data_IF_555843119145
#
_entry.id   IF_555843119145
#
_cell.length_a   1.000
_cell.length_b   1.000
_cell.length_c   1.000
_cell.angle_alpha   90.00
_cell.angle_beta   90.00
_cell.angle_gamma   90.00
#
_symmetry.space_group_name_H-M   'P 1'
#
loop_
_entity.id
_entity.type
_entity.pdbx_description
1 polymer ?
#
# COMPACT_ATOMS: atom_id res chain seq x y z
N UNK A 1 -26.48 1.49 -37.99
CA UNK A 1 -25.95 0.18 -37.22
C UNK A 1 -24.83 1.02 -36.08
N UNK A 2 -25.41 2.32 -35.11
CA UNK A 2 -24.35 2.47 -34.12
C UNK A 2 -24.87 1.95 -32.82
N UNK A 3 -26.00 1.55 -32.64
CA UNK A 3 -26.23 0.95 -31.15
C UNK A 3 -25.46 -0.76 -30.60
N UNK A 4 -25.10 -1.38 -31.63
CA UNK A 4 -24.66 -2.52 -31.41
C UNK A 4 -23.13 -2.23 -30.48
N UNK A 5 -22.83 -1.07 -30.68
CA UNK A 5 -21.44 -0.66 -29.93
C UNK A 5 -21.50 -0.39 -28.15
N UNK A 6 -22.70 -0.30 -27.92
CA UNK A 6 -22.66 0.73 -26.29
C UNK A 6 -22.19 -0.90 -25.40
N UNK A 7 -23.14 -2.06 -25.98
CA UNK A 7 -22.61 -3.07 -24.65
C UNK A 7 -21.38 -3.71 -24.92
N UNK A 8 -20.67 -4.10 -25.97
CA UNK A 8 -19.56 -4.49 -26.26
C UNK A 8 -18.29 -3.43 -25.07
N UNK A 9 -19.02 -2.05 -25.28
CA UNK A 9 -17.97 -0.92 -24.27
C UNK A 9 -18.15 -1.60 -22.80
N UNK A 10 -19.83 -1.48 -22.50
CA UNK A 10 -20.34 -1.93 -20.91
C UNK A 10 -19.81 -3.22 -20.54
N UNK A 11 -19.51 -4.16 -21.24
CA UNK A 11 -19.23 -5.50 -21.29
C UNK A 11 -17.13 -5.23 -20.89
N UNK A 12 -16.72 -5.09 -21.88
CA UNK A 12 -15.35 -4.62 -21.67
C UNK A 12 -14.65 -3.22 -20.48
N UNK A 13 -15.74 -2.52 -20.03
CA UNK A 13 -15.80 -2.16 -19.28
C UNK A 13 -15.65 -2.86 -17.89
N UNK A 14 -16.68 -3.24 -18.05
CA UNK A 14 -17.38 -4.38 -16.59
C UNK A 14 -16.24 -5.13 -16.06
N UNK A 15 -15.61 -6.12 -17.50
CA UNK A 15 -14.81 -7.04 -16.84
C UNK A 15 -13.31 -6.15 -17.02
N UNK A 16 -12.97 -5.13 -17.10
CA UNK A 16 -11.76 -4.57 -16.20
C UNK A 16 -11.47 -4.28 -14.80
N UNK A 17 -13.45 -3.53 -14.46
CA UNK A 17 -13.24 -3.63 -12.86
C UNK A 17 -13.34 -4.83 -12.55
N UNK A 18 -13.85 -5.94 -12.88
CA UNK A 18 -12.89 -7.23 -11.94
C UNK A 18 -11.76 -7.58 -12.01
N UNK A 19 -11.22 -7.37 -13.07
CA UNK A 19 -9.62 -7.22 -12.66
C UNK A 19 -9.05 -6.79 -11.79
N UNK A 20 -9.57 -5.33 -12.23
CA UNK A 20 -8.69 -4.27 -10.51
C UNK A 20 -9.28 -5.50 -9.43
N UNK A 21 -10.57 -5.41 -9.50
CA UNK A 21 -10.50 -6.30 -8.06
C UNK A 21 -10.22 -7.69 -7.58
N UNK A 22 -9.95 -8.44 -8.48
CA UNK A 22 -9.23 -9.53 -8.59
C UNK A 22 -7.49 -9.27 -8.11
N UNK A 23 -7.17 -8.23 -8.75
CA UNK A 23 -5.64 -8.15 -8.36
C UNK A 23 -5.23 -7.28 -7.19
N UNK A 24 -6.62 -6.82 -6.85
CA UNK A 24 -6.47 -6.11 -5.47
C UNK A 24 -7.03 -6.84 -4.35
N UNK A 25 -7.71 -7.70 -4.62
CA UNK A 25 -8.25 -9.04 -3.54
C UNK A 25 -6.86 -10.29 -3.28
N UNK A 26 -6.37 -10.07 -4.63
CA UNK A 26 -5.11 -11.07 -4.74
C UNK A 26 -4.22 -10.58 -3.73
N UNK A 27 -3.74 -9.09 -4.13
CA UNK A 27 -2.80 -8.43 -3.62
C UNK A 27 -2.78 -8.42 -2.27
N UNK A 28 -3.90 -8.00 -1.38
CA UNK A 28 -4.52 -8.25 0.05
C UNK A 28 -4.13 -9.38 0.65
N UNK A 29 -4.61 -10.82 -0.53
CA UNK A 29 -4.12 -11.82 0.13
C UNK A 29 -3.02 -12.18 0.22
N UNK A 30 -1.78 -12.16 -0.66
CA UNK A 30 -0.70 -11.80 -0.42
C UNK A 30 -0.28 -11.29 0.49
N UNK A 31 -0.36 -9.95 0.83
CA UNK A 31 0.39 -9.17 2.12
C UNK A 31 -0.72 -9.66 3.54
N UNK A 32 -1.62 -10.52 3.36
CA UNK A 32 -1.89 -11.74 4.60
C UNK A 32 -1.20 -12.45 5.10
N UNK A 33 -1.13 -13.56 3.85
CA UNK A 33 -0.32 -14.58 3.72
C UNK A 33 1.29 -14.34 4.32
N UNK A 34 2.18 -13.40 3.73
CA UNK A 34 3.43 -12.51 4.13
C UNK A 34 3.38 -12.64 5.38
N UNK A 35 2.66 -11.62 5.93
CA UNK A 35 2.74 -11.73 7.16
C UNK A 35 2.38 -12.53 8.13
N UNK A 36 1.83 -13.22 7.80
CA UNK A 36 1.60 -14.35 8.58
C UNK A 36 3.32 -15.24 8.44
N UNK A 37 3.48 -15.41 7.82
CA UNK A 37 4.96 -16.14 7.72
C UNK A 37 6.00 -15.98 8.21
N UNK A 38 6.04 -14.71 8.10
CA UNK A 38 6.78 -13.59 9.23
C UNK A 38 6.32 -13.43 10.41
N UNK A 39 5.28 -13.64 11.03
CA UNK A 39 4.63 -14.52 12.27
C UNK A 39 5.48 -14.74 12.66
N UNK A 40 5.57 -16.38 11.60
CA UNK A 40 5.92 -17.68 12.44
C UNK A 40 7.37 -17.55 12.45
N UNK A 41 7.97 -17.29 11.66
CA UNK A 41 9.49 -16.91 11.39
C UNK A 41 10.05 -15.96 12.88
N UNK A 42 9.10 -15.26 13.33
CA UNK A 42 9.46 -14.27 14.56
C UNK A 42 9.73 -14.93 15.81
N UNK A 43 8.36 -15.85 16.02
CA UNK A 43 7.94 -17.00 16.70
C UNK A 43 9.26 -18.00 16.97
N UNK A 44 9.70 -18.60 15.78
CA UNK A 44 10.83 -19.41 15.79
C UNK A 44 12.25 -18.39 16.31
N UNK A 45 12.48 -17.65 15.84
CA UNK A 45 13.39 -17.15 16.03
C UNK A 45 13.30 -16.98 17.45
N UNK A 46 12.20 -16.17 18.42
CA UNK A 46 12.06 -15.91 19.73
C UNK A 46 12.19 -16.82 20.75
N UNK A 47 12.19 -18.35 19.96
CA UNK A 47 12.02 -19.45 20.85
C UNK A 47 13.12 -20.20 20.63
N UNK A 48 14.30 -19.35 19.86
CA UNK A 48 15.87 -19.72 20.21
C UNK A 48 16.60 -18.91 20.92
N UNK A 49 15.68 -17.52 22.00
CA UNK A 49 16.73 -16.98 22.87
C UNK A 49 17.17 -15.43 22.85
N UNK A 50 16.71 -15.04 21.54
CA UNK A 50 17.33 -13.86 21.32
C UNK A 50 16.09 -12.87 21.72
N UNK A 51 16.56 -11.60 23.47
CA UNK A 51 16.24 -10.84 24.29
C UNK A 51 16.55 -9.60 24.04
N UNK A 52 16.18 -8.73 24.03
CA UNK A 52 16.85 -7.22 23.06
C UNK A 52 15.56 -5.86 23.36
N UNK A 53 14.53 -6.04 24.07
CA UNK A 53 13.65 -4.75 23.98
C UNK A 53 13.01 -4.07 25.52
N UNK A 54 13.52 -4.54 26.60
CA UNK A 54 13.15 -3.97 27.83
C UNK A 54 13.18 -2.29 28.25
N UNK A 55 13.80 -1.01 27.17
CA UNK A 55 13.75 0.07 27.89
C UNK A 55 12.91 1.07 27.17
N UNK A 56 12.54 1.18 26.49
CA UNK A 56 11.89 2.85 25.51
C UNK A 56 10.44 2.57 26.08
N UNK A 57 9.51 1.26 26.73
CA UNK A 57 8.29 1.43 26.38
C UNK A 57 7.55 2.17 27.99
N UNK A 58 8.65 2.25 28.61
CA UNK A 58 8.31 2.50 30.25
C UNK A 58 7.65 4.67 30.17
N UNK A 59 7.97 5.25 29.54
CA UNK A 59 7.36 5.97 30.14
C UNK A 59 6.43 7.25 28.71
N UNK A 60 6.24 6.59 27.71
CA UNK A 60 5.71 7.00 26.77
C UNK A 60 4.49 6.26 26.81
N UNK A 61 4.86 4.91 26.48
CA UNK A 61 3.74 3.57 26.42
C UNK A 61 2.60 3.06 26.41
N UNK A 62 1.89 3.77 27.32
CA UNK A 62 0.31 3.65 26.96
C UNK A 62 -0.71 3.85 25.67
N UNK A 63 -1.88 3.60 25.66
CA UNK A 63 -3.34 3.92 25.04
C UNK A 63 -2.36 5.06 24.09
N UNK A 64 -2.37 6.24 24.20
CA UNK A 64 -2.18 7.22 23.39
C UNK A 64 -0.69 7.26 22.10
N UNK A 65 -0.12 6.16 23.02
CA UNK A 65 0.88 6.09 22.19
C UNK A 65 0.90 4.64 20.93
N UNK A 66 -0.50 4.06 21.04
CA UNK A 66 -0.95 3.61 20.50
C UNK A 66 -1.89 4.07 19.38
N UNK A 67 -2.87 5.05 19.93
CA UNK A 67 -3.65 5.92 19.19
C UNK A 67 -2.55 6.81 18.08
N UNK A 68 -1.59 7.69 18.85
CA UNK A 68 -0.84 8.37 17.74
C UNK A 68 0.24 7.26 16.56
N UNK A 69 0.44 6.31 17.27
CA UNK A 69 0.99 5.35 16.05
C UNK A 69 -0.43 4.84 14.53
N UNK A 70 -1.35 4.39 15.38
CA UNK A 70 -2.67 4.63 14.51
C UNK A 70 -3.14 5.66 13.32
N UNK A 71 -3.31 6.42 13.89
CA UNK A 71 -2.90 8.11 13.20
C UNK A 71 -2.16 8.11 11.97
N UNK A 72 -0.59 8.02 12.83
CA UNK A 72 0.34 7.83 11.85
C UNK A 72 0.48 7.19 10.73
N UNK A 73 0.56 5.82 11.22
CA UNK A 73 0.74 4.81 10.39
C UNK A 73 -0.32 4.02 8.91
N UNK A 74 -1.71 4.62 9.77
CA UNK A 74 -3.42 3.90 8.80
C UNK A 74 -3.63 5.34 8.55
N UNK A 75 -3.30 6.56 8.94
CA UNK A 75 -4.36 7.65 8.06
C UNK A 75 -3.45 8.24 7.74
N UNK A 76 -2.39 9.52 8.26
CA UNK A 76 -1.24 10.68 8.03
C UNK A 76 -0.66 10.22 6.94
N UNK A 77 0.44 9.20 7.30
CA UNK A 77 1.24 8.51 6.30
C UNK A 77 0.55 8.51 5.25
N UNK A 78 -0.36 7.40 5.01
CA UNK A 78 -0.59 6.82 3.35
C UNK A 78 -1.62 8.08 2.47
N UNK A 79 -1.83 8.70 3.09
CA UNK A 79 -3.09 10.05 2.44
C UNK A 79 -1.57 10.84 1.92
N UNK A 80 -0.59 11.04 2.47
CA UNK A 80 0.66 12.26 2.43
C UNK A 80 1.52 11.43 1.17
N UNK A 81 1.81 9.74 1.53
CA UNK A 81 2.14 9.37 0.71
C UNK A 81 1.88 8.82 -0.59
N UNK A 82 0.76 8.47 -0.76
CA UNK A 82 -0.39 8.41 -1.85
C UNK A 82 -0.33 9.71 -2.47
N UNK A 83 -0.54 11.07 -1.81
CA UNK A 83 -0.73 12.53 -2.90
C UNK A 83 1.11 12.88 -3.63
N UNK A 84 2.11 12.48 -2.75
CA UNK A 84 3.30 12.34 -2.95
C UNK A 84 4.07 11.84 -4.06
N UNK A 85 3.46 10.48 -3.84
CA UNK A 85 4.26 9.35 -5.02
C UNK A 85 3.16 8.37 -6.20
N UNK A 86 1.99 8.58 -5.77
CA UNK A 86 0.94 8.25 -6.87
C UNK A 86 0.17 9.58 -7.78
N UNK A 87 0.21 10.68 -7.35
CA UNK A 87 -0.26 11.94 -7.69
C UNK A 87 0.71 12.52 -8.32
N UNK A 88 1.39 13.22 -7.26
CA UNK A 88 2.21 14.21 -7.70
C UNK A 88 3.52 13.77 -8.95
N UNK A 89 4.03 12.39 -8.46
CA UNK A 89 5.18 11.78 -9.36
C UNK A 89 4.62 11.45 -10.13
N UNK A 90 3.47 10.31 -10.66
CA UNK A 90 2.94 9.94 -11.86
C UNK A 90 2.55 11.53 -12.77
N UNK A 91 2.72 12.83 -12.17
CA UNK A 91 1.81 13.56 -13.19
C UNK A 91 3.63 14.10 -13.57
N UNK A 92 4.08 14.24 -12.86
CA UNK A 92 5.58 15.09 -13.17
C UNK A 92 6.73 13.77 -14.14
N UNK A 93 6.40 12.40 -14.21
CA UNK A 93 6.93 11.57 -15.03
C UNK A 93 6.04 11.94 -15.94
N UNK A 94 4.96 11.82 -16.45
CA UNK A 94 3.79 12.23 -17.75
C UNK A 94 4.49 13.27 -18.52
N UNK A 95 4.20 14.35 -17.51
CA UNK A 95 4.59 15.26 -18.14
C UNK A 95 6.42 15.86 -18.84
N UNK A 96 6.91 15.21 -18.14
CA UNK A 96 8.57 15.60 -18.20
C UNK A 96 9.20 14.43 -18.74
N UNK A 97 8.78 13.21 -18.44
CA UNK A 97 9.54 11.95 -18.79
C UNK A 97 8.69 10.68 -20.13
N UNK A 98 7.39 10.31 -19.71
CA UNK A 98 6.91 9.38 -20.60
C UNK A 98 5.37 9.66 -20.05
N UNK A 99 4.95 9.45 -21.16
CA UNK A 99 3.15 9.33 -21.24
C UNK A 99 2.77 7.58 -21.34
N UNK A 100 4.03 6.77 -20.93
CA UNK A 100 3.67 5.16 -21.37
C UNK A 100 3.37 4.66 -19.60
N UNK A 101 2.22 4.11 -19.64
CA UNK A 101 2.10 3.38 -18.08
C UNK A 101 2.96 3.08 -17.35
N UNK A 102 3.48 1.92 -17.68
CA UNK A 102 4.63 1.63 -17.30
C UNK A 102 5.72 2.01 -16.95
N UNK A 103 6.39 3.28 -17.26
CA UNK A 103 7.30 3.90 -16.98
C UNK A 103 6.64 4.69 -16.06
N UNK A 104 5.82 5.59 -15.85
CA UNK A 104 4.92 5.80 -14.62
C UNK A 104 5.06 4.68 -13.50
N UNK A 105 4.07 4.02 -13.60
CA UNK A 105 4.15 2.71 -12.66
C UNK A 105 5.95 2.44 -12.52
N UNK A 106 6.23 1.92 -12.88
CA UNK A 106 7.69 1.82 -12.59
C UNK A 106 8.67 2.46 -11.54
N UNK A 107 8.44 3.65 -12.39
CA UNK A 107 9.50 5.01 -11.60
C UNK A 107 8.56 5.66 -10.34
N UNK A 108 7.78 5.84 -10.36
CA UNK A 108 6.64 5.64 -9.21
C UNK A 108 7.20 4.74 -7.98
N UNK A 109 6.58 4.11 -8.44
CA UNK A 109 7.39 2.62 -7.51
C UNK A 109 8.91 2.53 -6.94
N UNK A 110 9.47 2.77 -7.73
CA UNK A 110 10.74 2.88 -7.36
C UNK A 110 11.21 4.16 -6.30
N UNK A 111 10.39 5.06 -6.64
CA UNK A 111 10.95 6.31 -5.65
C UNK A 111 10.60 5.98 -4.18
N UNK A 112 8.90 5.58 -4.76
CA UNK A 112 8.10 4.59 -3.49
C UNK A 112 8.80 3.43 -2.47
N UNK A 113 9.44 2.66 -3.19
CA UNK A 113 10.35 1.72 -2.23
C UNK A 113 11.64 2.28 -2.20
N UNK A 114 12.12 3.40 -2.27
CA UNK A 114 13.77 3.98 -2.26
C UNK A 114 13.06 4.47 -0.70
N UNK A 115 12.56 5.17 -0.97
CA UNK A 115 11.42 5.88 0.16
C UNK A 115 11.88 5.04 1.54
N UNK A 116 11.73 4.20 1.58
CA UNK A 116 11.71 2.81 3.03
C UNK A 116 12.75 2.46 3.14
N UNK A 117 14.01 2.98 3.33
CA UNK A 117 14.99 2.92 4.15
C UNK A 117 15.66 2.34 4.67
N UNK A 118 14.53 1.28 5.48
CA UNK A 118 14.90 0.33 6.49
C UNK A 118 16.03 -0.98 6.46
N UNK A 119 15.78 -2.08 5.31
CA UNK A 119 16.50 -2.57 4.37
C UNK A 119 16.57 -3.25 3.68
N UNK A 120 17.00 -3.62 2.85
CA UNK A 120 17.18 -4.06 1.16
C UNK A 120 15.41 -4.68 1.24
N UNK A 121 15.17 -5.62 1.87
CA UNK A 121 14.05 -6.40 1.81
C UNK A 121 12.58 -5.66 1.59
N UNK A 122 13.20 -4.75 2.27
CA UNK A 122 12.05 -3.34 2.86
C UNK A 122 11.56 -2.68 1.84
N UNK A 123 13.02 -2.29 1.36
CA UNK A 123 12.71 -1.56 0.09
C UNK A 123 12.15 -1.99 -1.28
N UNK A 124 12.82 -3.17 -1.15
CA UNK A 124 12.10 -4.73 -2.25
C UNK A 124 10.50 -4.70 -2.36
N UNK A 125 10.18 -4.60 -1.31
CA UNK A 125 8.50 -4.99 -0.69
C UNK A 125 7.80 -3.51 -0.97
N UNK A 126 8.93 -2.46 -0.73
CA UNK A 126 8.02 -0.76 -1.00
C UNK A 126 7.74 -0.89 -2.54
N UNK A 127 8.90 -1.14 -3.10
CA UNK A 127 8.73 -0.76 -4.65
C UNK A 127 7.76 -1.99 -5.10
N UNK A 128 7.86 -3.10 -4.76
CA UNK A 128 6.62 -3.96 -5.42
C UNK A 128 5.30 -3.32 -5.06
N UNK A 129 4.81 -2.67 -3.54
CA UNK A 129 3.92 -2.33 -3.14
C UNK A 129 3.47 -1.24 -3.95
N UNK A 130 4.53 -0.09 -4.07
CA UNK A 130 4.21 1.16 -4.65
C UNK A 130 4.11 0.97 -6.07
N UNK A 131 4.59 -0.37 -7.08
CA UNK A 131 3.89 -0.46 -8.43
C UNK A 131 2.62 -0.61 -8.43
N UNK A 132 1.94 -1.49 -7.21
CA UNK A 132 0.61 -1.86 -7.11
C UNK A 132 -0.10 -0.41 -6.87
N UNK A 133 -0.13 0.26 -6.33
CA UNK A 133 -0.52 1.20 -5.73
C UNK A 133 -0.40 1.98 -7.19
N UNK A 134 0.63 2.27 -7.78
CA UNK A 134 0.74 3.74 -9.22
C UNK A 134 0.16 2.90 -10.33
N UNK A 135 -0.15 1.31 -10.13
CA UNK A 135 -1.00 0.52 -11.44
C UNK A 135 -2.78 1.39 -10.62
N UNK A 136 -2.93 0.82 -9.45
CA UNK A 136 -4.34 1.11 -8.76
C UNK A 136 -5.12 2.82 -9.79
N UNK A 137 -3.99 3.66 -9.19
CA UNK A 137 -4.38 5.29 -9.36
C UNK A 137 -4.26 5.37 -10.37
N UNK A 138 -3.33 4.76 -11.72
CA UNK A 138 -3.92 5.20 -12.89
C UNK A 138 -4.72 4.77 -13.66
N UNK A 139 -5.31 3.52 -13.04
CA UNK A 139 -6.43 2.45 -13.38
C UNK A 139 -7.70 3.49 -12.89
N UNK A 140 -7.70 3.90 -11.64
CA UNK A 140 -8.81 4.88 -11.34
C UNK A 140 -8.97 6.00 -11.93
N UNK A 141 -8.24 6.58 -11.96
CA UNK A 141 -8.14 7.94 -12.67
C UNK A 141 -8.33 7.94 -14.50
N UNK A 142 -8.33 6.77 -14.90
CA UNK A 142 -8.45 7.16 -16.26
C UNK A 142 -10.55 7.11 -15.99
N UNK A 143 -10.93 6.35 -15.02
CA UNK A 143 -12.63 6.48 -14.80
C UNK A 143 -13.16 7.21 -13.95
N UNK A 144 -12.06 8.42 -13.27
CA UNK A 144 -12.90 9.70 -12.31
C UNK A 144 -11.44 10.68 -12.23
N UNK A 145 -12.09 11.55 -11.03
CA UNK A 145 -10.69 12.65 -11.31
C UNK A 145 -9.45 12.44 -10.46
N UNK A 146 -8.33 13.26 -10.62
CA UNK A 146 -6.67 12.37 -10.16
C UNK A 146 -7.50 12.76 -8.44
N UNK A 147 -8.50 13.63 -7.82
CA UNK A 147 -8.40 13.62 -6.20
C UNK A 147 -8.86 12.16 -5.85
N UNK A 148 -9.93 12.05 -6.63
CA UNK A 148 -10.69 10.74 -6.02
C UNK A 148 -9.96 9.73 -6.44
N UNK A 149 -9.23 9.75 -7.49
CA UNK A 149 -8.07 8.33 -7.51
C UNK A 149 -7.25 8.35 -6.25
N UNK A 150 -6.48 9.83 -6.11
CA UNK A 150 -5.82 9.89 -4.82
C UNK A 150 -6.20 9.47 -3.03
N UNK A 151 -7.71 9.93 -2.79
CA UNK A 151 -8.64 9.19 -2.04
C UNK A 151 -8.40 8.10 -2.44
N UNK A 152 -8.88 7.63 -3.32
CA UNK A 152 -9.48 6.23 -3.32
C UNK A 152 -8.10 4.89 -3.02
N UNK A 153 -7.08 5.52 -3.45
CA UNK A 153 -5.98 4.52 -3.55
C UNK A 153 -5.12 5.05 -1.69
N UNK A 154 -5.56 5.98 -1.30
CA UNK A 154 -4.95 6.85 -0.04
C UNK A 154 -5.46 5.59 0.79
N UNK A 155 -7.05 5.24 0.60
CA UNK A 155 -7.82 4.58 1.34
C UNK A 155 -7.54 2.98 1.32
N UNK A 156 -7.13 2.87 0.07
CA UNK A 156 -6.48 1.53 0.08
C UNK A 156 -5.07 1.49 0.72
N UNK A 157 -4.65 2.40 0.83
CA UNK A 157 -3.22 2.24 1.18
C UNK A 157 -3.05 2.11 3.09
N UNK A 158 -3.70 2.85 3.38
CA UNK A 158 -4.35 2.90 4.76
C UNK A 158 -5.31 1.92 5.45
N UNK A 159 -5.74 0.95 4.48
CA UNK A 159 -6.63 -0.28 5.22
C UNK A 159 -5.28 -0.99 4.80
N UNK A 160 -4.50 -1.64 4.10
CA UNK A 160 -3.18 -2.15 4.03
C UNK A 160 -2.01 -1.73 5.00
N UNK A 161 -1.82 -0.95 5.85
CA UNK A 161 -1.18 -0.28 7.08
C UNK A 161 -1.74 -0.99 8.15
N UNK A 162 -3.34 -0.92 8.39
CA UNK A 162 -4.16 -1.37 9.38
C UNK A 162 -3.72 -2.88 9.69
N UNK A 163 -3.17 -3.65 8.62
CA UNK A 163 -2.65 -4.74 8.89
C UNK A 163 -1.01 -5.04 9.68
N UNK A 164 0.01 -4.56 9.51
CA UNK A 164 1.09 -4.69 10.52
C UNK A 164 0.64 -3.95 11.77
N UNK A 165 -0.32 -2.62 11.75
CA UNK A 165 -0.73 -2.08 12.82
C UNK A 165 -1.35 -2.78 13.66
N UNK A 166 -2.39 -3.77 13.90
CA UNK A 166 -3.15 -4.48 14.17
C UNK A 166 -2.57 -5.73 14.89
N UNK A 167 -1.27 -6.15 14.27
CA UNK A 167 -0.92 -7.11 14.33
C UNK A 167 0.11 -6.74 15.97
N UNK A 168 0.65 -5.89 15.82
CA UNK A 168 1.52 -5.40 16.61
C UNK A 168 0.87 -4.75 18.01
N UNK A 169 -0.68 -4.29 18.16
CA UNK A 169 -1.60 -4.11 18.73
C UNK A 169 -1.82 -5.67 19.47
N UNK A 170 -2.29 -6.53 18.34
CA UNK A 170 -2.45 -7.47 19.29
C UNK A 170 -0.92 -8.22 20.02
N UNK A 171 -0.02 -8.79 19.60
CA UNK A 171 1.39 -9.13 20.62
C UNK A 171 1.32 -7.92 21.42
N UNK A 172 1.36 -6.67 21.37
CA UNK A 172 1.48 -5.60 22.55
C UNK A 172 0.15 -6.07 23.68
N UNK A 173 -0.74 -6.49 23.58
CA UNK A 173 -1.68 -6.92 24.63
C UNK A 173 -1.55 -8.24 25.75
N UNK A 174 -0.66 -9.31 24.75
CA UNK A 174 -1.01 -10.84 25.20
C UNK A 174 1.21 -10.87 25.68
N UNK A 175 1.99 -9.83 25.42
CA UNK A 175 2.95 -10.03 26.10
C UNK A 175 3.00 -9.35 26.90
#
# INVERSE_FOLDING_TARGET
MKQYNYIAQFLNWWGKQKLVYFVTIGFVLYQIIANIAYSLLSLFIASIGADSQALTGKIFGGVFSYIMNFIMLCIASPFVETLFFQNVLIRLIRRYLSKKIVWQVLLSGLCFGLAHFLNPAYILLGFVVGNFFSYCFILYEKHTDTNRATLAVGLLHALINCIPFFKKLYIGILS
#
